data_IF_715696862830
#
_entry.id   IF_715696862830
#
_cell.length_a   1.000
_cell.length_b   1.000
_cell.length_c   1.000
_cell.angle_alpha   90.00
_cell.angle_beta   90.00
_cell.angle_gamma   90.00
#
_symmetry.space_group_name_H-M   'P 1'
#
loop_
_entity.id
_entity.type
_entity.pdbx_description
1 polymer ?
#
# COMPACT_ATOMS: atom_id res chain seq x y z
N UNK A 1 26.95 0.25 -11.58
CA UNK A 1 28.07 -0.12 -10.37
C UNK A 1 28.80 -0.28 -11.56
N UNK A 2 30.61 0.28 -11.29
CA UNK A 2 31.35 -0.40 -12.18
C UNK A 2 32.40 -1.40 -11.48
N UNK A 3 32.21 -2.57 -11.29
CA UNK A 3 33.63 -3.65 -10.75
C UNK A 3 34.82 -3.71 -11.57
N UNK A 4 35.71 -2.86 -10.83
CA UNK A 4 37.23 -2.92 -11.39
C UNK A 4 38.42 -3.71 -10.68
N UNK A 5 39.19 -4.31 -11.60
CA UNK A 5 40.11 -5.30 -10.97
C UNK A 5 41.34 -4.51 -10.43
N UNK A 6 41.38 -2.69 -10.92
CA UNK A 6 42.32 -2.46 -10.49
C UNK A 6 42.14 -1.39 -10.01
N UNK A 7 42.58 -0.66 -8.81
CA UNK A 7 42.17 0.86 -8.49
C UNK A 7 42.59 2.02 -9.95
N UNK A 8 41.23 2.65 -10.25
CA UNK A 8 41.91 3.84 -10.57
C UNK A 8 41.48 5.48 -10.83
N UNK A 9 41.75 6.22 -10.25
CA UNK A 9 41.56 7.25 -9.61
C UNK A 9 40.25 7.44 -10.07
N UNK A 10 39.68 8.52 -9.22
CA UNK A 10 38.68 9.35 -9.70
C UNK A 10 38.15 10.13 -10.58
N UNK A 11 39.98 11.33 -10.88
CA UNK A 11 39.68 12.20 -11.43
C UNK A 11 40.33 11.74 -13.13
N UNK A 12 40.85 10.55 -13.18
CA UNK A 12 41.06 10.20 -14.54
C UNK A 12 39.83 9.30 -14.99
N UNK A 13 39.04 8.95 -14.26
CA UNK A 13 37.67 8.20 -14.75
C UNK A 13 36.65 9.52 -15.21
N UNK A 14 36.47 10.47 -13.83
CA UNK A 14 36.36 12.07 -14.18
C UNK A 14 36.63 12.40 -15.97
N UNK A 15 37.56 12.56 -16.33
CA UNK A 15 38.43 13.06 -17.81
C UNK A 15 37.46 12.27 -18.67
N UNK A 16 37.50 10.85 -18.76
CA UNK A 16 36.64 10.03 -19.37
C UNK A 16 35.11 10.17 -20.02
N UNK A 17 34.97 10.69 -19.07
CA UNK A 17 33.74 11.27 -18.73
C UNK A 17 32.98 12.76 -19.27
N UNK A 18 31.71 12.88 -20.17
CA UNK A 18 31.27 13.99 -20.52
C UNK A 18 31.17 14.60 -19.05
N UNK A 19 30.65 16.18 -19.27
CA UNK A 19 30.66 17.11 -17.43
C UNK A 19 29.49 16.68 -17.43
N UNK A 20 28.14 16.14 -17.87
CA UNK A 20 26.65 15.84 -17.37
C UNK A 20 26.83 14.56 -16.18
N UNK A 21 28.17 14.04 -16.05
CA UNK A 21 28.38 13.13 -15.12
C UNK A 21 29.42 12.97 -13.66
N UNK A 22 29.14 12.97 -12.81
CA UNK A 22 29.91 12.86 -11.72
C UNK A 22 30.42 11.69 -11.20
N UNK A 23 31.67 11.32 -10.87
CA UNK A 23 31.76 9.77 -10.80
C UNK A 23 32.52 10.32 -9.00
N UNK A 24 31.55 9.56 -8.37
CA UNK A 24 31.66 9.36 -6.26
C UNK A 24 32.25 8.04 -6.24
N UNK A 25 33.56 8.10 -5.23
CA UNK A 25 33.66 6.59 -4.69
C UNK A 25 33.02 6.24 -3.79
N UNK A 26 32.30 5.27 -3.61
CA UNK A 26 31.30 4.17 -2.69
C UNK A 26 32.44 4.27 -1.69
N UNK A 27 32.80 4.09 -0.72
CA UNK A 27 34.00 3.72 0.66
C UNK A 27 32.61 2.56 1.16
N UNK A 28 32.64 2.04 1.61
CA UNK A 28 32.28 0.92 2.63
C UNK A 28 33.21 1.00 3.73
N UNK A 29 32.74 2.06 4.35
CA UNK A 29 33.36 2.55 6.04
C UNK A 29 32.60 0.95 6.80
N UNK A 30 34.12 0.06 6.95
CA UNK A 30 34.23 -0.47 8.37
C UNK A 30 35.07 -0.01 9.77
N UNK A 31 34.36 1.21 10.56
CA UNK A 31 34.71 1.34 12.06
C UNK A 31 35.61 2.48 11.71
N UNK A 32 35.27 3.81 12.43
CA UNK A 32 36.61 4.59 12.88
C UNK A 32 36.28 5.91 13.34
N UNK A 33 35.82 6.76 14.48
CA UNK A 33 36.10 7.67 15.02
C UNK A 33 36.39 9.33 14.53
N UNK A 34 35.68 10.12 14.41
CA UNK A 34 36.22 11.27 14.55
C UNK A 34 36.11 12.81 13.95
N UNK A 35 35.18 13.60 14.15
CA UNK A 35 35.02 14.75 14.07
C UNK A 35 35.31 15.18 12.24
N UNK A 36 33.71 16.13 12.44
CA UNK A 36 33.43 17.40 11.84
C UNK A 36 34.08 18.09 10.59
N UNK A 37 33.59 17.83 9.54
CA UNK A 37 32.51 18.96 8.62
C UNK A 37 31.66 18.44 8.14
N UNK A 38 31.01 19.78 7.97
CA UNK A 38 29.48 19.65 7.13
C UNK A 38 29.72 19.62 5.64
N UNK A 39 29.24 18.26 5.53
CA UNK A 39 28.95 17.92 4.42
C UNK A 39 27.26 17.99 4.32
N UNK A 40 26.49 18.21 3.49
CA UNK A 40 25.08 18.18 2.88
C UNK A 40 24.93 16.62 2.63
N UNK A 41 25.27 15.30 3.45
CA UNK A 41 24.56 14.28 2.71
C UNK A 41 23.51 14.57 2.49
N UNK A 42 22.67 14.13 1.51
CA UNK A 42 21.23 14.24 1.13
C UNK A 42 20.92 13.20 1.70
N UNK A 43 20.93 13.00 3.88
CA UNK A 43 20.08 11.66 3.91
C UNK A 43 18.56 11.52 3.48
N UNK A 44 18.26 10.95 2.56
CA UNK A 44 17.17 10.03 2.40
C UNK A 44 16.74 9.59 4.03
N UNK A 45 16.04 10.97 4.54
CA UNK A 45 14.84 10.53 5.64
C UNK A 45 14.81 9.60 5.96
N UNK A 46 14.46 8.40 6.26
CA UNK A 46 14.08 7.13 6.43
C UNK A 46 12.57 7.87 7.25
N UNK A 47 11.77 8.31 6.43
CA UNK A 47 10.26 8.53 6.84
C UNK A 47 9.84 7.95 7.51
N UNK A 48 9.67 8.24 8.54
CA UNK A 48 8.84 7.56 9.79
C UNK A 48 8.02 6.77 9.49
N UNK A 49 7.87 5.50 9.79
CA UNK A 49 6.28 4.78 9.34
C UNK A 49 5.06 5.30 9.87
N UNK A 50 5.11 6.25 10.93
CA UNK A 50 3.89 7.02 10.49
C UNK A 50 3.82 8.15 9.66
N UNK A 51 4.53 8.73 9.04
CA UNK A 51 5.20 9.77 8.44
C UNK A 51 4.36 8.87 6.78
N UNK A 52 4.98 7.69 6.40
CA UNK A 52 4.44 7.37 4.99
C UNK A 52 2.85 6.83 5.55
N UNK A 53 2.62 6.57 6.74
CA UNK A 53 0.84 6.06 6.52
C UNK A 53 -0.24 7.21 6.74
N UNK A 54 0.45 8.50 6.50
CA UNK A 54 -0.46 9.83 7.09
C UNK A 54 -1.63 9.99 5.84
N UNK A 55 -1.08 10.00 4.46
CA UNK A 55 -2.20 9.40 3.36
C UNK A 55 -2.99 8.53 3.40
N UNK A 56 -2.73 7.45 4.04
CA UNK A 56 -3.79 6.37 4.24
C UNK A 56 -4.62 6.98 5.63
N UNK A 57 -4.34 7.50 6.46
CA UNK A 57 -5.32 7.87 7.31
C UNK A 57 -5.92 9.19 7.29
N UNK A 58 -5.86 9.84 6.53
CA UNK A 58 -6.24 11.22 5.82
C UNK A 58 -7.11 10.45 4.57
N UNK A 59 -7.49 9.49 4.18
CA UNK A 59 -8.17 8.71 3.03
C UNK A 59 -9.33 8.42 3.94
N UNK A 60 -9.03 7.68 4.91
CA UNK A 60 -9.87 6.90 5.99
C UNK A 60 -10.67 8.24 6.87
N UNK A 61 -10.61 9.36 7.18
CA UNK A 61 -10.86 10.36 7.84
C UNK A 61 -11.80 10.96 6.95
N UNK A 62 -11.35 11.13 5.70
CA UNK A 62 -12.53 11.66 4.72
C UNK A 62 -13.51 10.44 4.16
N UNK A 63 -13.15 9.72 3.90
CA UNK A 63 -14.35 7.98 3.75
C UNK A 63 -15.06 8.48 5.03
N UNK A 64 -15.11 8.47 6.53
CA UNK A 64 -15.18 8.45 7.31
C UNK A 64 -16.07 9.32 7.52
N UNK A 65 -15.62 10.97 7.43
CA UNK A 65 -16.45 11.82 7.60
C UNK A 65 -17.69 12.05 6.85
N UNK A 66 -17.34 11.54 5.21
CA UNK A 66 -17.95 11.57 4.49
C UNK A 66 -19.45 10.44 4.46
N UNK A 67 -19.04 9.48 5.09
CA UNK A 67 -19.97 8.01 5.24
C UNK A 67 -20.75 8.62 6.54
N UNK A 68 -20.30 9.81 7.56
CA UNK A 68 -20.90 10.37 8.64
C UNK A 68 -22.02 11.16 8.12
N UNK A 69 -21.48 12.34 7.48
CA UNK A 69 -22.39 13.73 7.04
C UNK A 69 -23.81 13.11 5.91
N UNK A 70 -23.61 11.46 6.09
CA UNK A 70 -24.81 11.05 4.84
C UNK A 70 -26.02 10.62 5.80
N UNK A 71 -25.15 10.06 7.21
CA UNK A 71 -26.00 9.06 7.71
C UNK A 71 -26.39 10.44 9.45
N UNK A 72 -26.18 11.23 9.12
CA UNK A 72 -26.70 12.34 10.22
C UNK A 72 -27.90 12.43 10.88
N UNK A 73 -28.58 12.83 10.11
CA UNK A 73 -29.78 12.62 10.30
C UNK A 73 -31.38 11.56 9.08
N UNK A 74 -31.84 10.98 9.90
CA UNK A 74 -31.62 10.04 11.05
C UNK A 74 -30.66 9.22 11.08
N UNK A 75 -29.68 9.20 12.44
CA UNK A 75 -28.42 8.42 12.76
C UNK A 75 -28.74 6.58 12.39
N UNK A 76 -28.11 6.14 11.49
CA UNK A 76 -28.27 4.93 11.49
C UNK A 76 -26.92 4.45 11.69
N UNK A 77 -26.56 3.15 12.63
CA UNK A 77 -25.53 2.74 12.29
C UNK A 77 -25.30 1.99 11.56
N UNK A 78 -25.79 0.86 10.97
CA UNK A 78 -25.93 -0.16 9.89
C UNK A 78 -25.42 0.40 8.45
N UNK A 79 -26.25 1.75 8.05
CA UNK A 79 -26.67 2.46 6.76
C UNK A 79 -24.72 3.16 7.11
N UNK A 80 -24.68 3.51 7.95
CA UNK A 80 -23.48 4.13 7.98
C UNK A 80 -21.72 3.12 7.69
N UNK A 81 -22.38 2.04 8.75
CA UNK A 81 -21.01 1.14 8.13
C UNK A 81 -21.29 0.17 6.60
N UNK A 82 -22.46 0.25 5.91
CA UNK A 82 -22.24 0.58 4.51
C UNK A 82 -21.98 1.39 3.77
N UNK A 83 -22.33 2.41 3.89
CA UNK A 83 -21.63 3.58 3.29
C UNK A 83 -20.42 3.60 3.66
N UNK A 84 -19.28 3.65 4.35
CA UNK A 84 -18.37 3.55 4.92
C UNK A 84 -17.45 2.47 4.06
N UNK A 85 -17.82 1.31 4.02
CA UNK A 85 -17.42 0.02 3.38
C UNK A 85 -17.33 0.24 2.20
N UNK A 86 -18.41 0.54 0.99
CA UNK A 86 -18.70 0.93 0.47
C UNK A 86 -18.03 2.28 -0.07
N UNK A 87 -17.85 3.25 0.03
CA UNK A 87 -16.77 4.37 -0.23
C UNK A 87 -15.46 3.94 0.06
N UNK A 88 -15.13 3.11 1.05
CA UNK A 88 -13.76 2.65 0.70
C UNK A 88 -13.38 1.22 -0.15
N UNK A 89 -14.03 0.49 0.12
CA UNK A 89 -13.93 -0.14 -1.71
C UNK A 89 -13.73 0.82 -2.52
N UNK A 90 -14.49 1.80 -3.02
CA UNK A 90 -14.32 2.10 -4.40
C UNK A 90 -13.23 3.52 -4.57
N UNK A 91 -12.74 3.99 -3.50
CA UNK A 91 -11.81 4.70 -3.03
C UNK A 91 -10.57 4.11 -3.24
N UNK A 92 -10.39 3.30 -2.58
CA UNK A 92 -8.75 2.37 -2.81
C UNK A 92 -9.04 1.42 -4.37
N UNK A 93 -9.93 0.64 -4.82
CA UNK A 93 -10.25 -0.13 -5.81
C UNK A 93 -9.80 1.34 -7.24
N UNK A 94 -10.07 1.87 -7.03
CA UNK A 94 -9.51 3.23 -7.62
C UNK A 94 -7.94 3.38 -7.96
N UNK A 95 -7.59 3.27 -6.66
CA UNK A 95 -5.98 3.54 -6.31
C UNK A 95 -5.24 2.48 -7.38
N UNK A 96 -5.89 1.04 -6.97
CA UNK A 96 -5.34 0.17 -7.45
C UNK A 96 -5.11 -0.26 -9.58
N UNK A 97 -6.74 0.60 -9.93
CA UNK A 97 -6.86 0.68 -10.68
C UNK A 97 -5.85 1.92 -12.01
N UNK A 98 -5.34 2.89 -11.14
CA UNK A 98 -4.73 3.69 -11.85
C UNK A 98 -3.23 2.70 -12.10
N UNK A 99 -2.82 1.80 -11.61
CA UNK A 99 -1.89 1.11 -11.77
C UNK A 99 -2.00 -0.30 -12.01
N UNK A 100 -2.73 -0.77 -12.98
CA UNK A 100 -3.32 -1.87 -13.24
C UNK A 100 -2.17 -2.86 -14.04
N UNK A 101 -0.69 -2.86 -14.01
CA UNK A 101 0.67 -3.10 -14.22
C UNK A 101 1.35 -3.67 -12.85
N UNK A 102 1.58 -2.29 -12.04
CA UNK A 102 2.53 -2.68 -10.94
C UNK A 102 1.54 -3.16 -9.74
N UNK A 103 0.43 -2.99 -9.85
CA UNK A 103 -0.65 -3.54 -8.21
C UNK A 103 -0.58 -5.12 -8.40
N UNK A 104 -0.76 -5.47 -9.86
CA UNK A 104 -0.79 -7.22 -9.83
C UNK A 104 0.52 -7.85 -9.23
N UNK A 105 1.86 -7.25 -10.36
CA UNK A 105 3.10 -7.88 -9.73
C UNK A 105 3.36 -7.74 -7.84
N UNK A 106 2.79 -6.72 -7.57
CA UNK A 106 2.96 -6.48 -5.86
C UNK A 106 2.21 -7.29 -5.30
N UNK A 107 1.03 -7.22 -5.48
CA UNK A 107 -0.31 -8.24 -4.99
C UNK A 107 0.41 -9.71 -5.06
N UNK A 108 0.40 -9.99 -6.14
CA UNK A 108 0.86 -11.36 -6.30
C UNK A 108 2.17 -12.09 -5.44
N UNK A 109 2.95 -11.01 -4.67
CA UNK A 109 3.59 -11.48 -4.00
C UNK A 109 3.63 -11.93 -2.30
N UNK A 110 2.53 -11.96 -2.16
CA UNK A 110 1.72 -11.75 -0.49
C UNK A 110 0.60 -12.67 -0.76
N UNK A 111 -0.63 -12.19 -1.71
CA UNK A 111 -1.88 -12.90 -1.73
C UNK A 111 -1.70 -14.26 -2.53
N UNK A 112 -2.14 -15.27 -1.34
CA UNK A 112 -1.96 -16.88 -2.46
C UNK A 112 -2.92 -17.08 -3.78
N UNK A 113 -4.10 -16.47 -3.73
CA UNK A 113 -4.73 -16.49 -4.56
C UNK A 113 -4.08 -16.00 -6.08
N UNK A 114 -3.62 -14.55 -5.94
CA UNK A 114 -3.00 -13.76 -7.08
C UNK A 114 -1.59 -14.63 -7.61
N UNK A 115 -1.02 -15.17 -6.62
CA UNK A 115 0.33 -15.97 -6.73
C UNK A 115 -0.11 -17.05 -7.60
N UNK A 116 -1.50 -17.78 -7.15
CA UNK A 116 -1.57 -18.83 -8.21
C UNK A 116 -2.66 -18.68 -9.34
N UNK A 117 -3.15 -17.90 -9.51
CA UNK A 117 -3.76 -16.88 -10.64
C UNK A 117 -3.38 -15.26 -11.40
N UNK A 118 -2.72 -15.56 -12.06
CA UNK A 118 -2.26 -13.91 -12.59
C UNK A 118 -3.18 -13.39 -12.85
N UNK A 119 -4.23 -13.87 -13.53
CA UNK A 119 -5.53 -12.96 -13.93
C UNK A 119 -6.40 -12.56 -13.07
N UNK A 120 -6.37 -12.95 -11.49
CA UNK A 120 -6.95 -12.56 -10.35
C UNK A 120 -6.60 -11.51 -10.12
N UNK A 121 -5.05 -10.78 -9.83
CA UNK A 121 -4.59 -9.65 -9.20
C UNK A 121 -4.95 -8.71 -10.46
N UNK A 122 -5.12 -8.71 -11.79
CA UNK A 122 -5.81 -7.35 -12.66
C UNK A 122 -7.49 -7.48 -12.50
N UNK A 123 -8.17 -8.33 -12.04
CA UNK A 123 -9.59 -8.17 -11.95
C UNK A 123 -9.98 -7.84 -10.28
N UNK A 124 -9.07 -8.03 -9.13
CA UNK A 124 -9.21 -7.90 -8.35
C UNK A 124 -9.97 -6.23 -7.62
N UNK A 125 -9.30 -4.77 -8.86
CA UNK A 125 -9.79 -3.83 -7.93
C UNK A 125 -11.54 -3.91 -8.99
N UNK A 126 -11.83 -4.79 -9.56
CA UNK A 126 -13.00 -4.35 -10.27
C UNK A 126 -14.14 -5.13 -9.44
N UNK A 127 -13.25 -6.68 -9.07
CA UNK A 127 -14.74 -7.17 -7.46
C UNK A 127 -14.43 -5.85 -6.77
N UNK A 128 -13.60 -5.82 -6.02
CA UNK A 128 -13.57 -4.41 -4.80
C UNK A 128 -14.83 -3.21 -5.45
N UNK A 129 -14.77 -2.31 -6.91
CA UNK A 129 -15.32 -1.64 -7.45
C UNK A 129 -17.08 -2.57 -7.04
N UNK A 130 -16.83 -3.51 -7.77
CA UNK A 130 -18.46 -4.02 -7.81
C UNK A 130 -18.76 -4.25 -6.02
N UNK A 131 -18.38 -4.80 -5.01
CA UNK A 131 -18.56 -4.90 -3.71
C UNK A 131 -18.60 -3.64 -3.24
N UNK A 132 -18.10 -2.39 -3.79
CA UNK A 132 -18.68 -1.02 -3.00
C UNK A 132 -19.84 -0.34 -3.39
N UNK A 133 -19.72 -1.15 -4.94
CA UNK A 133 -21.20 -0.36 -5.13
C UNK A 133 -22.21 -1.30 -4.83
N UNK A 134 -22.35 -2.71 -4.54
CA UNK A 134 -23.71 -3.46 -4.24
C UNK A 134 -23.79 -2.77 -2.78
N UNK A 135 -22.58 -2.25 -2.18
CA UNK A 135 -22.58 -1.84 -0.29
C UNK A 135 -23.49 -0.37 -0.49
N UNK A 136 -23.04 0.11 -1.30
CA UNK A 136 -23.94 1.90 -1.89
C UNK A 136 -24.97 1.96 -2.29
N UNK A 137 -25.52 0.80 -3.01
CA UNK A 137 -26.69 0.62 -3.76
C UNK A 137 -27.68 -0.56 -2.78
N UNK A 138 -27.46 -0.83 -1.41
CA UNK A 138 -27.46 -1.89 -0.56
C UNK A 138 -28.11 -3.01 -1.25
N UNK A 139 -27.88 -3.43 -2.37
CA UNK A 139 -28.02 -4.58 -2.92
C UNK A 139 -27.60 -5.73 -2.55
N UNK A 140 -28.07 -7.03 -1.98
CA UNK A 140 -27.26 -8.17 -2.04
C UNK A 140 -26.01 -8.06 -1.12
N UNK A 141 -26.80 -7.26 0.19
CA UNK A 141 -25.33 -6.76 1.05
C UNK A 141 -25.40 -8.39 2.01
N UNK A 142 -25.91 -9.51 1.94
CA UNK A 142 -24.88 -10.48 2.83
C UNK A 142 -24.47 -11.29 2.08
N UNK A 143 -24.76 -11.57 0.48
CA UNK A 143 -23.78 -11.67 -0.39
C UNK A 143 -22.42 -11.13 -0.94
N UNK A 144 -22.15 -9.25 -0.60
CA UNK A 144 -21.53 -8.56 -0.51
C UNK A 144 -20.53 -8.72 0.70
N UNK A 145 -20.89 -8.93 2.05
CA UNK A 145 -20.45 -8.84 3.08
C UNK A 145 -19.59 -10.52 3.58
N UNK A 146 -20.56 -11.94 2.66
CA UNK A 146 -19.57 -12.62 2.76
C UNK A 146 -18.56 -12.72 1.64
N UNK A 147 -18.86 -12.43 0.45
CA UNK A 147 -17.70 -12.22 -0.66
C UNK A 147 -16.44 -11.62 0.31
N UNK A 148 -17.02 -10.41 0.57
CA UNK A 148 -15.71 -9.80 1.42
C UNK A 148 -14.61 -10.31 2.46
N UNK A 149 -15.20 -11.09 3.21
CA UNK A 149 -15.06 -11.84 4.26
C UNK A 149 -14.06 -12.45 3.66
N UNK A 150 -14.38 -13.42 2.39
CA UNK A 150 -13.83 -14.40 1.87
C UNK A 150 -12.96 -14.10 0.87
N UNK A 151 -12.90 -12.95 0.71
CA UNK A 151 -11.74 -11.83 -0.19
C UNK A 151 -10.41 -11.72 0.77
N UNK A 152 -10.59 -10.63 1.68
CA UNK A 152 -9.93 -9.99 2.55
C UNK A 152 -9.94 -11.00 3.26
N UNK A 153 -9.78 -12.47 3.88
CA UNK A 153 -9.43 -13.25 4.95
C UNK A 153 -8.05 -13.76 3.87
N UNK A 154 -8.55 -13.83 2.61
CA UNK A 154 -7.97 -15.05 2.05
C UNK A 154 -6.26 -14.01 2.03
N UNK A 155 -6.53 -12.72 1.47
CA UNK A 155 -5.76 -11.34 1.36
C UNK A 155 -4.95 -11.13 2.46
N UNK A 156 -5.42 -10.85 4.07
CA UNK A 156 -5.25 -10.89 5.13
C UNK A 156 -4.12 -12.23 5.42
N UNK A 157 -4.57 -13.27 5.20
CA UNK A 157 -3.55 -14.45 5.45
C UNK A 157 -2.35 -14.48 5.05
N UNK A 158 -2.16 -14.22 3.70
CA UNK A 158 -1.08 -13.85 2.64
C UNK A 158 -0.23 -12.31 3.09
N UNK A 159 -0.81 -11.60 3.83
CA UNK A 159 -0.46 -10.36 4.36
C UNK A 159 0.47 -10.70 5.81
N UNK A 160 -0.48 -11.34 6.87
CA UNK A 160 0.46 -11.55 7.84
C UNK A 160 1.16 -12.39 7.71
N UNK A 161 1.23 -13.69 7.16
CA UNK A 161 2.53 -14.26 6.44
C UNK A 161 3.36 -13.58 6.21
N UNK A 162 3.68 -12.35 5.08
CA UNK A 162 4.50 -11.74 4.44
C UNK A 162 5.06 -10.89 6.00
N UNK A 163 4.36 -10.00 6.13
CA UNK A 163 4.45 -9.44 7.79
C UNK A 163 5.86 -10.03 8.63
N UNK A 164 5.15 -11.21 9.11
CA UNK A 164 6.38 -12.58 9.94
C UNK A 164 7.37 -12.82 9.55
N UNK A 165 7.86 -13.05 7.95
CA UNK A 165 8.90 -13.32 7.40
C UNK A 165 9.41 -12.14 7.22
N UNK A 166 9.50 -11.29 7.96
CA UNK A 166 10.07 -9.85 7.88
C UNK A 166 10.61 -8.85 6.61
N UNK A 167 9.82 -9.53 5.24
CA UNK A 167 10.01 -9.09 3.87
C UNK A 167 9.45 -7.73 3.63
N UNK A 168 9.89 -6.70 3.64
CA UNK A 168 9.03 -5.20 3.63
C UNK A 168 8.83 -5.14 1.61
N UNK A 169 7.77 -5.52 1.29
CA UNK A 169 7.31 -5.20 0.03
C UNK A 169 6.85 -3.28 -0.44
N UNK A 170 7.47 -3.11 -1.31
CA UNK A 170 7.59 -1.72 -1.71
C UNK A 170 5.93 -1.42 -2.42
N UNK A 171 5.09 -1.34 -2.28
CA UNK A 171 3.70 -0.56 -2.96
C UNK A 171 3.81 -0.22 -4.60
N UNK A 172 2.71 -0.67 -5.64
CA UNK A 172 2.76 0.72 -6.24
C UNK A 172 1.02 1.24 -6.08
N UNK A 173 0.51 0.49 -5.29
CA UNK A 173 -0.74 1.00 -5.03
C UNK A 173 -1.78 1.51 -4.67
N UNK A 174 -0.52 3.19 -4.30
CA UNK A 174 -1.25 4.46 -3.79
C UNK A 174 -0.41 5.46 -5.49
N UNK A 175 0.05 4.34 -6.34
CA UNK A 175 1.05 4.86 -7.57
C UNK A 175 2.14 5.46 -6.86
N UNK A 176 3.12 5.78 -7.80
CA UNK A 176 4.54 6.42 -7.39
C UNK A 176 4.92 7.44 -7.00
N UNK A 177 3.61 8.02 -6.55
CA UNK A 177 3.90 8.83 -5.28
C UNK A 177 4.17 8.68 -4.11
N UNK A 178 3.68 7.69 -3.78
CA UNK A 178 3.65 7.82 -2.18
C UNK A 178 4.37 5.80 -2.41
N UNK A 179 5.76 6.22 -1.28
CA UNK A 179 6.33 5.20 -1.05
C UNK A 179 6.04 4.80 0.47
N UNK A 180 5.01 3.70 0.39
CA UNK A 180 3.64 3.38 1.51
C UNK A 180 4.55 1.64 1.53
N UNK A 181 4.92 1.51 3.10
CA UNK A 181 5.04 -0.35 3.36
C UNK A 181 3.84 -0.58 3.28
N UNK A 182 3.48 -1.46 2.09
CA UNK A 182 2.31 -2.22 1.28
C UNK A 182 1.56 -2.73 2.52
N UNK A 183 2.49 -3.94 3.34
CA UNK A 183 1.54 -5.19 3.62
C UNK A 183 1.18 -3.89 5.31
N UNK A 184 1.65 -3.63 5.75
CA UNK A 184 1.40 -2.52 6.69
C UNK A 184 -0.23 -1.75 6.37
N UNK A 185 -0.14 -1.35 5.32
CA UNK A 185 -1.25 -0.26 4.93
C UNK A 185 -2.59 -1.22 5.02
N UNK A 186 -1.84 -2.40 3.97
CA UNK A 186 -3.07 -3.72 3.68
C UNK A 186 -3.56 -4.49 4.70
N UNK A 187 -2.68 -3.90 5.96
CA UNK A 187 -3.17 -5.38 6.82
C UNK A 187 -4.00 -4.17 7.79
N UNK A 188 -4.08 -3.31 7.44
CA UNK A 188 -4.86 -1.67 8.65
C UNK A 188 -5.98 -2.17 7.93
N UNK A 189 -6.15 -2.29 6.32
CA UNK A 189 -7.21 -1.86 5.47
C UNK A 189 -8.05 -3.20 5.77
N UNK A 190 -7.61 -4.20 5.76
CA UNK A 190 -8.56 -5.35 5.44
C UNK A 190 -8.70 -5.48 7.14
N UNK A 191 -8.12 -5.19 8.33
CA UNK A 191 -8.54 -5.41 9.09
C UNK A 191 -9.95 -4.61 9.65
N UNK A 192 -10.07 -3.46 9.13
CA UNK A 192 -10.97 -2.14 9.44
C UNK A 192 -12.22 -3.32 8.89
N UNK A 193 -11.83 -3.59 7.36
CA UNK A 193 -13.10 -3.91 6.31
C UNK A 193 -13.90 -5.46 7.41
N UNK A 194 -12.74 -6.16 7.08
CA UNK A 194 -13.30 -7.43 8.06
C UNK A 194 -14.28 -7.08 9.52
N UNK A 195 -13.73 -6.19 10.65
CA UNK A 195 -13.96 -6.05 11.61
C UNK A 195 -15.32 -5.56 11.31
N UNK A 196 -15.77 -4.79 10.27
CA UNK A 196 -17.23 -4.19 9.82
C UNK A 196 -18.21 -4.92 9.69
N UNK A 197 -17.24 -5.84 8.38
CA UNK A 197 -18.10 -6.97 8.04
C UNK A 197 -18.74 -7.97 8.72
N UNK A 198 -18.01 -8.42 9.89
CA UNK A 198 -18.26 -8.88 11.16
C UNK A 198 -19.04 -8.50 12.03
N UNK A 199 -19.14 -7.52 12.29
CA UNK A 199 -19.69 -6.52 12.99
C UNK A 199 -21.07 -6.33 12.74
N UNK A 200 -21.53 -6.32 11.26
CA UNK A 200 -22.56 -6.03 10.62
C UNK A 200 -23.36 -7.06 9.93
N UNK A 201 -22.27 -8.57 9.92
CA UNK A 201 -23.27 -9.64 10.27
C UNK A 201 -24.24 -10.10 11.47
N UNK A 202 -23.57 -9.50 12.59
CA UNK A 202 -23.92 -9.71 13.90
C UNK A 202 -25.26 -9.09 14.00
N UNK A 203 -25.09 -8.26 13.56
CA UNK A 203 -26.64 -7.54 13.98
C UNK A 203 -27.88 -7.58 12.67
N UNK A 204 -27.51 -8.68 11.44
CA UNK A 204 -28.36 -9.01 10.74
C UNK A 204 -29.22 -10.17 11.49
#
# INVERSE_FOLDING_TARGET
TIKMHHHIETATLQKALPEKYTVTEKTDNVFGNHTGHTMSMDMEEEKSKWQQLKPLFLIFFYIGTASVLMNINPWSTGDFMLDFMGLFYIVFSFFKMLDLRGFPESFSMYDPLAKALPAYGKIYPFIETALGLMFLMRFEITIALMATLVILGITTFGVTRTLLDKKSIQCACLGTALKLPMTEATFIENAVMIIMAVAMLSMM
#
